data_IF_432216500952
#
_entry.id   IF_432216500952
#
_cell.length_a   1.000
_cell.length_b   1.000
_cell.length_c   1.000
_cell.angle_alpha   90.00
_cell.angle_beta   90.00
_cell.angle_gamma   90.00
#
_symmetry.space_group_name_H-M   'P 1'
#
loop_
_entity.id
_entity.type
_entity.pdbx_description
1 polymer ?
#
# COMPACT_ATOMS: atom_id res chain seq x y z
N UNK A 1 21.77 4.53 -16.16
CA UNK A 1 21.46 5.51 -14.51
C UNK A 1 21.60 4.86 -13.66
N UNK A 2 22.77 5.85 -13.27
CA UNK A 2 23.60 5.17 -11.63
C UNK A 2 22.54 5.14 -10.56
N UNK A 3 22.68 3.81 -9.82
CA UNK A 3 22.28 3.68 -8.24
C UNK A 3 23.03 4.40 -7.37
N UNK A 4 22.27 5.49 -6.42
CA UNK A 4 22.47 5.98 -5.69
C UNK A 4 22.16 5.08 -4.26
N UNK A 5 23.12 5.28 -3.33
CA UNK A 5 23.12 5.21 -1.80
C UNK A 5 22.61 5.80 -0.87
N UNK A 6 21.23 5.32 -0.17
CA UNK A 6 20.94 6.28 0.62
C UNK A 6 21.45 5.73 1.91
N UNK A 7 21.89 6.65 3.09
CA UNK A 7 22.07 6.23 4.50
C UNK A 7 20.35 6.46 5.35
N UNK A 8 20.00 5.78 6.11
CA UNK A 8 18.81 5.86 6.78
C UNK A 8 19.17 5.43 8.22
N UNK A 9 18.48 6.36 9.05
CA UNK A 9 18.62 5.31 10.41
C UNK A 9 17.01 5.20 11.40
N UNK A 10 16.77 4.67 11.32
CA UNK A 10 15.60 3.36 11.53
C UNK A 10 15.65 3.30 12.91
N UNK A 11 14.62 2.97 13.91
CA UNK A 11 14.69 2.51 14.94
C UNK A 11 14.48 0.78 14.33
N UNK A 12 15.67 0.15 15.29
CA UNK A 12 15.66 -1.41 15.39
C UNK A 12 14.98 -2.61 16.03
N UNK A 13 13.91 -1.63 17.04
CA UNK A 13 12.82 -2.48 17.35
C UNK A 13 11.32 -2.65 15.85
N UNK A 14 11.69 -1.48 15.20
CA UNK A 14 10.76 -1.46 13.83
C UNK A 14 11.41 -2.13 12.64
N UNK A 15 12.78 -2.57 12.65
CA UNK A 15 13.01 -3.38 11.79
C UNK A 15 13.02 -4.50 12.04
N UNK A 16 13.02 -4.82 13.06
CA UNK A 16 13.14 -6.55 13.91
C UNK A 16 11.48 -6.67 13.47
N UNK A 17 10.25 -6.34 13.72
CA UNK A 17 9.24 -6.59 13.58
C UNK A 17 8.85 -6.72 11.70
N UNK A 18 9.37 -5.73 11.31
CA UNK A 18 9.36 -6.12 9.88
C UNK A 18 10.31 -7.38 9.26
N UNK A 19 11.46 -7.97 9.60
CA UNK A 19 11.93 -9.18 9.37
C UNK A 19 10.48 -10.04 10.14
N UNK A 20 10.18 -9.88 11.18
CA UNK A 20 9.11 -11.43 12.16
C UNK A 20 8.05 -11.15 10.80
N UNK A 21 7.39 -10.59 10.15
CA UNK A 21 6.74 -10.32 9.19
C UNK A 21 6.87 -10.35 7.47
N UNK A 22 8.26 -10.72 7.32
CA UNK A 22 8.55 -10.98 6.30
C UNK A 22 8.70 -9.21 5.05
N UNK A 23 9.04 -8.44 5.39
CA UNK A 23 8.51 -7.51 4.76
C UNK A 23 10.38 -6.70 4.42
N UNK A 24 10.16 -6.50 3.19
CA UNK A 24 11.70 -6.02 2.50
C UNK A 24 11.24 -4.57 2.47
N UNK A 25 12.20 -4.17 3.33
CA UNK A 25 12.00 -2.77 3.55
C UNK A 25 12.43 -2.08 2.55
N UNK A 26 14.01 -2.67 2.21
CA UNK A 26 14.69 -1.93 0.77
C UNK A 26 13.35 -1.73 -0.48
N UNK A 27 12.58 -2.96 -0.42
CA UNK A 27 11.65 -2.64 -1.92
C UNK A 27 10.71 -1.62 -1.57
N UNK A 28 10.08 -1.87 -0.11
CA UNK A 28 9.55 -0.76 0.36
C UNK A 28 9.44 0.34 0.23
N UNK A 29 10.79 1.34 0.60
CA UNK A 29 11.18 2.23 0.95
C UNK A 29 11.12 2.80 -0.41
N UNK A 30 12.04 1.88 -1.71
CA UNK A 30 12.09 2.30 -3.06
C UNK A 30 10.46 2.87 -3.60
N UNK A 31 9.53 1.91 -3.46
CA UNK A 31 8.01 2.02 -3.64
C UNK A 31 7.19 3.22 -3.27
N UNK A 32 7.41 3.31 -1.83
CA UNK A 32 7.43 4.49 -1.11
C UNK A 32 7.52 5.49 -1.65
N UNK A 33 8.79 5.57 -1.71
CA UNK A 33 9.89 7.03 -2.63
C UNK A 33 8.96 7.12 -3.77
N UNK A 34 8.81 6.33 -4.75
CA UNK A 34 8.30 6.73 -5.92
C UNK A 34 6.35 6.70 -6.01
N UNK A 35 5.86 6.26 -5.17
CA UNK A 35 4.28 6.74 -4.93
C UNK A 35 4.22 8.16 -4.58
N UNK A 36 5.19 8.35 -3.46
CA UNK A 36 4.92 9.92 -3.20
C UNK A 36 6.21 11.01 -4.15
N UNK A 37 6.49 10.56 -4.99
CA UNK A 37 7.03 11.63 -6.20
C UNK A 37 6.09 11.77 -7.34
N UNK A 38 5.40 10.69 -7.80
CA UNK A 38 4.36 10.46 -8.54
C UNK A 38 3.12 11.46 -8.09
N UNK A 39 2.24 11.07 -6.70
CA UNK A 39 1.81 11.98 -5.88
C UNK A 39 2.23 13.48 -6.16
N UNK A 40 3.20 14.04 -5.74
CA UNK A 40 3.58 15.34 -5.92
C UNK A 40 3.80 16.19 -7.49
N UNK A 41 4.15 14.85 -8.31
CA UNK A 41 4.09 15.21 -9.80
C UNK A 41 2.23 15.49 -10.57
N UNK A 42 1.68 15.05 -9.84
CA UNK A 42 0.42 14.31 -10.16
C UNK A 42 -0.55 16.01 -9.07
N UNK A 43 -0.05 16.82 -8.15
CA UNK A 43 -0.46 18.05 -7.32
C UNK A 43 -1.39 17.36 -6.97
N UNK A 44 -1.30 15.87 -6.44
CA UNK A 44 -1.91 15.28 -5.77
C UNK A 44 -1.63 15.41 -4.10
N UNK A 45 -1.91 15.94 -2.75
CA UNK A 45 -1.60 16.12 -1.76
C UNK A 45 -2.12 14.77 -1.42
N UNK A 46 -1.17 13.68 -0.85
CA UNK A 46 -2.11 12.57 0.34
C UNK A 46 -2.54 13.01 1.14
N UNK A 47 -3.77 13.14 1.53
CA UNK A 47 -4.58 13.92 3.05
C UNK A 47 -4.99 12.07 3.52
N UNK A 48 -4.29 11.84 4.70
CA UNK A 48 -4.74 10.31 5.49
C UNK A 48 -5.98 10.70 5.57
N UNK A 49 -6.23 11.81 6.51
CA UNK A 49 -7.52 12.03 7.13
C UNK A 49 -8.84 12.05 6.24
N UNK A 50 -8.92 12.29 4.83
CA UNK A 50 -9.68 12.78 4.03
C UNK A 50 -9.63 11.26 3.59
N UNK A 51 -8.72 9.95 3.66
CA UNK A 51 -8.47 8.76 3.04
C UNK A 51 -9.84 7.76 4.40
N UNK A 52 -9.38 8.22 5.42
CA UNK A 52 -9.87 7.50 6.90
C UNK A 52 -11.15 7.77 6.44
N UNK A 53 -11.60 8.46 6.67
CA UNK A 53 -13.18 9.62 6.29
C UNK A 53 -13.72 9.11 5.37
N UNK A 54 -13.15 8.66 4.30
CA UNK A 54 -13.35 7.80 2.90
C UNK A 54 -13.80 6.51 3.40
N UNK A 55 -12.87 5.59 3.97
CA UNK A 55 -13.31 4.67 4.63
C UNK A 55 -14.49 3.91 5.41
N UNK A 56 -14.17 5.40 6.34
CA UNK A 56 -15.47 5.07 7.18
C UNK A 56 -16.72 5.31 6.81
N UNK A 57 -16.67 6.14 6.36
CA UNK A 57 -18.00 6.69 4.59
C UNK A 57 -18.87 5.45 4.14
N UNK A 58 -17.51 4.75 3.63
CA UNK A 58 -17.95 3.55 2.62
C UNK A 58 -17.92 2.43 3.06
N UNK A 59 -17.71 2.54 4.43
CA UNK A 59 -17.84 0.93 5.34
C UNK A 59 -18.44 -0.11 5.08
N UNK A 60 -19.81 0.12 5.16
CA UNK A 60 -20.45 -0.60 4.72
C UNK A 60 -20.57 -1.31 3.22
N UNK A 61 -20.70 -0.32 2.38
CA UNK A 61 -20.11 -0.98 1.09
C UNK A 61 -18.99 -1.69 0.47
N UNK A 62 -17.88 -1.31 1.35
CA UNK A 62 -16.32 -2.50 1.96
C UNK A 62 -17.17 -3.97 2.33
N UNK A 63 -17.59 -3.53 2.95
CA UNK A 63 -17.60 -5.20 3.92
C UNK A 63 -18.91 -6.40 2.91
N UNK A 64 -19.70 -5.32 2.36
CA UNK A 64 -20.51 -5.67 1.41
C UNK A 64 -19.76 -6.66 -0.20
N UNK A 65 -18.79 -5.64 -0.02
CA UNK A 65 -18.09 -6.44 -1.32
C UNK A 65 -17.61 -7.14 -0.89
N UNK A 66 -16.31 -7.56 0.18
CA UNK A 66 -15.87 -8.53 0.86
C UNK A 66 -16.41 -9.50 1.22
N UNK A 67 -17.57 -9.24 1.48
CA UNK A 67 -18.70 -10.43 1.55
C UNK A 67 -19.20 -11.32 0.29
N UNK A 68 -19.65 -10.39 -0.93
CA UNK A 68 -19.75 -10.83 -2.04
C UNK A 68 -18.16 -11.84 -2.65
N UNK A 69 -17.06 -11.02 -2.66
CA UNK A 69 -15.69 -11.64 -2.82
C UNK A 69 -15.53 -13.27 -2.41
N UNK A 70 -16.09 -13.23 -0.92
CA UNK A 70 -16.02 -14.79 -0.23
C UNK A 70 -16.71 -15.33 -0.32
N UNK A 71 -17.88 -15.21 -0.98
CA UNK A 71 -19.17 -16.30 -1.23
C UNK A 71 -18.95 -16.39 -2.44
N UNK A 72 -18.67 -15.40 -3.62
CA UNK A 72 -18.34 -15.66 -4.93
C UNK A 72 -17.31 -15.40 -5.58
N UNK A 73 -16.03 -15.69 -5.23
CA UNK A 73 -14.69 -15.31 -6.04
C UNK A 73 -14.94 -13.38 -6.29
N UNK A 74 -13.63 -13.67 -6.83
CA UNK A 74 -13.08 -12.43 -7.58
C UNK A 74 -13.69 -12.65 -9.05
N UNK A 75 -14.73 -11.22 -9.48
CA UNK A 75 -15.07 -11.23 -10.96
C UNK A 75 -13.98 -11.38 -11.82
N UNK A 76 -14.21 -12.21 -12.50
CA UNK A 76 -12.90 -12.44 -13.62
C UNK A 76 -11.62 -13.50 -13.12
N UNK A 77 -11.65 -14.02 -11.92
CA UNK A 77 -10.62 -14.88 -11.56
C UNK A 77 -10.23 -15.97 -12.30
N UNK A 78 -11.41 -16.22 -13.22
CA UNK A 78 -10.75 -17.76 -14.11
C UNK A 78 -10.50 -17.05 -14.97
N UNK A 79 -10.87 -16.21 -15.75
CA UNK A 79 -9.68 -16.02 -16.68
C UNK A 79 -8.86 -14.90 -16.83
N UNK A 80 -7.83 -14.48 -15.54
CA UNK A 80 -7.09 -13.93 -15.40
C UNK A 80 -5.47 -14.04 -15.48
N UNK A 81 -4.46 -14.14 -16.48
CA UNK A 81 -3.82 -14.63 -16.88
C UNK A 81 -2.60 -14.33 -16.97
N UNK A 82 -2.35 -13.18 -15.97
CA UNK A 82 -0.94 -12.76 -15.57
C UNK A 82 -0.69 -12.98 -14.56
#
# INVERSE_FOLDING_TARGET
>A
MGKAELRLEIDQALLDEARALNIDVEALTVESLRSVLDHKRAGVVPDPDKARQWASENAEAIALHRDRIDRHGVFGEDVRTW
#
